data_IF_973741179382
#
_entry.id   IF_973741179382
#
_cell.length_a   1.000
_cell.length_b   1.000
_cell.length_c   1.000
_cell.angle_alpha   90.00
_cell.angle_beta   90.00
_cell.angle_gamma   90.00
#
_symmetry.space_group_name_H-M   'P 1'
#
loop_
_entity.id
_entity.type
_entity.pdbx_description
1 polymer ?
#
# COMPACT_ATOMS: atom_id res chain seq x y z
N UNK A 1 -23.90 12.04 39.88
CA UNK A 1 -22.99 13.45 40.58
C UNK A 1 -22.20 13.72 39.22
N UNK A 2 -22.88 14.32 38.00
CA UNK A 2 -21.70 14.78 36.84
C UNK A 2 -20.87 15.81 37.48
N UNK A 3 -19.10 15.72 36.61
CA UNK A 3 -18.53 17.00 37.20
C UNK A 3 -18.19 17.57 35.85
N UNK A 4 -18.75 18.37 35.54
CA UNK A 4 -18.37 19.64 34.35
C UNK A 4 -16.92 20.32 34.71
N UNK A 5 -15.90 20.20 33.46
CA UNK A 5 -14.80 20.75 33.71
C UNK A 5 -15.34 21.85 32.42
N UNK A 6 -14.99 23.20 32.85
CA UNK A 6 -15.43 24.88 32.50
C UNK A 6 -13.80 24.90 31.62
N UNK A 7 -14.60 25.20 30.05
CA UNK A 7 -13.98 26.17 29.30
C UNK A 7 -13.67 27.31 29.83
N UNK A 8 -12.30 27.81 30.29
CA UNK A 8 -12.04 29.33 30.46
C UNK A 8 -10.80 29.61 30.20
N UNK A 9 -10.72 30.82 29.43
CA UNK A 9 -9.67 32.06 29.49
C UNK A 9 -8.21 31.62 29.00
N UNK A 10 -7.73 31.96 27.89
CA UNK A 10 -6.46 32.65 27.72
C UNK A 10 -6.68 33.91 26.46
N UNK A 11 -6.61 34.85 27.29
CA UNK A 11 -6.59 36.47 26.58
C UNK A 11 -5.71 37.29 27.28
N UNK A 12 -4.89 38.14 25.80
CA UNK A 12 -4.10 39.55 26.44
C UNK A 12 -2.88 39.20 27.52
N UNK A 13 -1.81 39.72 26.95
CA UNK A 13 -0.97 40.99 27.29
C UNK A 13 -0.70 41.72 26.13
N UNK A 14 -0.75 42.59 25.69
CA UNK A 14 -0.27 43.73 24.65
C UNK A 14 0.48 44.37 25.89
N UNK A 15 2.09 44.63 25.21
CA UNK A 15 2.83 45.43 25.57
C UNK A 15 3.46 46.82 24.84
N UNK A 16 3.18 47.73 24.45
CA UNK A 16 3.63 48.56 23.79
C UNK A 16 4.91 49.03 24.25
N UNK A 17 5.97 48.95 23.14
CA UNK A 17 7.45 49.80 23.58
C UNK A 17 8.08 50.60 22.11
N UNK A 18 7.50 51.56 22.32
CA UNK A 18 8.27 52.35 21.29
C UNK A 18 9.59 53.01 21.45
N UNK A 19 10.81 52.29 20.88
CA UNK A 19 11.79 53.63 20.57
C UNK A 19 12.36 53.83 19.02
N UNK A 20 12.47 55.14 19.22
CA UNK A 20 13.38 55.68 17.76
C UNK A 20 14.66 55.57 18.17
N UNK A 21 15.19 55.56 16.86
CA UNK A 21 16.48 55.47 16.85
C UNK A 21 16.98 55.43 15.59
N UNK A 22 17.69 56.44 14.73
CA UNK A 22 18.54 56.45 13.91
C UNK A 22 18.57 55.27 12.28
N UNK A 23 18.38 55.85 11.07
CA UNK A 23 18.22 55.16 10.26
C UNK A 23 20.34 55.63 9.77
N UNK A 24 20.64 54.20 9.71
CA UNK A 24 21.73 53.86 9.02
C UNK A 24 21.73 52.90 7.46
N UNK A 25 22.15 53.99 6.78
CA UNK A 25 21.66 53.27 5.22
C UNK A 25 23.31 52.14 4.90
N UNK A 26 23.11 50.71 5.33
CA UNK A 26 23.75 50.20 4.82
C UNK A 26 23.20 49.23 3.49
N UNK A 27 23.48 49.89 2.47
CA UNK A 27 23.35 48.99 1.46
C UNK A 27 23.64 47.68 1.74
N UNK A 28 23.36 46.17 2.13
CA UNK A 28 23.28 44.84 1.83
C UNK A 28 22.95 44.72 0.08
N UNK A 29 24.00 43.66 -0.42
CA UNK A 29 23.45 43.64 -1.53
C UNK A 29 22.53 42.22 -1.34
N UNK A 30 21.66 42.24 -1.92
CA UNK A 30 19.93 41.44 -1.97
C UNK A 30 21.20 39.75 -2.26
N UNK A 31 21.68 39.01 -1.47
CA UNK A 31 21.95 37.56 -1.20
C UNK A 31 20.74 36.77 -1.92
N UNK A 32 20.65 36.48 -3.63
CA UNK A 32 19.85 35.93 -4.22
C UNK A 32 19.10 34.69 -2.95
N UNK A 33 18.47 34.15 -2.92
CA UNK A 33 17.91 32.73 -2.34
C UNK A 33 18.07 32.37 -3.57
N UNK A 34 19.20 31.32 -3.88
CA UNK A 34 19.19 30.05 -4.67
C UNK A 34 18.27 28.77 -4.40
N UNK A 35 16.82 29.31 -4.12
CA UNK A 35 15.68 28.25 -3.88
C UNK A 35 17.09 26.77 -4.67
N UNK A 36 17.00 25.94 -3.77
CA UNK A 36 17.40 24.87 -3.68
C UNK A 36 16.49 24.21 -4.17
N UNK A 37 17.28 24.12 -5.76
CA UNK A 37 16.10 22.57 -6.62
C UNK A 37 15.80 21.69 -5.35
N UNK A 38 14.64 21.63 -5.33
CA UNK A 38 14.11 20.11 -4.48
C UNK A 38 14.16 18.74 -5.31
N UNK A 39 15.73 18.39 -4.72
CA UNK A 39 16.45 17.07 -5.20
C UNK A 39 15.12 16.14 -6.00
N UNK A 40 15.12 16.37 -7.26
CA UNK A 40 14.34 15.30 -7.94
C UNK A 40 14.45 13.93 -6.91
N UNK A 41 12.93 13.13 -7.25
CA UNK A 41 12.92 12.18 -6.54
C UNK A 41 13.21 10.52 -7.41
N UNK A 42 14.85 9.94 -6.70
CA UNK A 42 15.26 8.95 -7.57
C UNK A 42 14.63 7.52 -8.06
N UNK A 43 13.05 7.73 -7.42
CA UNK A 43 11.80 6.72 -7.81
C UNK A 43 11.22 7.43 -7.66
N UNK A 44 10.04 6.81 -7.63
CA UNK A 44 8.18 6.96 -7.23
C UNK A 44 7.40 5.79 -7.98
N UNK A 45 6.66 5.15 -7.18
CA UNK A 45 5.37 4.32 -8.06
C UNK A 45 4.29 4.79 -7.15
N UNK A 46 3.18 5.19 -8.61
CA UNK A 46 1.87 5.33 -7.91
C UNK A 46 1.26 3.93 -8.91
N UNK A 47 0.36 3.25 -7.83
CA UNK A 47 0.25 1.54 -7.78
C UNK A 47 -1.66 1.20 -7.96
N UNK A 48 -2.02 0.83 -8.57
CA UNK A 48 -3.65 0.25 -8.07
C UNK A 48 -2.97 -0.86 -7.95
N UNK A 49 -4.22 -1.91 -6.55
CA UNK A 49 -3.85 -3.25 -6.40
C UNK A 49 -5.05 -3.43 -6.25
N UNK A 50 -5.45 -5.09 -7.11
CA UNK A 50 -6.52 -5.59 -6.19
C UNK A 50 -6.15 -6.99 -5.68
N UNK A 51 -6.51 -6.90 -4.06
CA UNK A 51 -6.22 -7.40 -3.51
C UNK A 51 -6.80 -8.41 -2.51
N UNK A 52 -6.83 -9.84 -2.45
CA UNK A 52 -7.80 -10.53 -1.63
C UNK A 52 -6.63 -11.03 -0.16
N UNK A 53 -7.10 -11.43 0.56
CA UNK A 53 -6.22 -12.51 1.33
C UNK A 53 -7.48 -13.48 2.38
N UNK A 54 -6.76 -14.43 3.21
CA UNK A 54 -7.54 -15.77 3.74
C UNK A 54 -8.44 -14.89 5.06
N UNK A 55 -7.71 -13.57 5.23
CA UNK A 55 -8.91 -12.94 6.97
C UNK A 55 -10.05 -12.79 6.68
N UNK A 56 -10.94 -13.00 7.71
CA UNK A 56 -12.27 -12.50 7.21
C UNK A 56 -12.21 -10.64 6.92
N UNK A 57 -13.18 -10.24 6.41
CA UNK A 57 -13.75 -8.89 6.69
C UNK A 57 -14.00 -8.78 7.68
N UNK A 58 -13.21 -6.95 8.21
CA UNK A 58 -12.49 -6.63 8.36
C UNK A 58 -10.76 -6.43 8.88
N UNK A 59 -10.17 -7.24 7.85
CA UNK A 59 -8.95 -8.05 8.37
C UNK A 59 -8.02 -7.32 9.42
N UNK A 60 -7.35 -7.79 10.35
CA UNK A 60 -7.19 -7.22 11.14
C UNK A 60 -5.41 -6.46 10.91
N UNK A 61 -5.52 -7.34 9.82
CA UNK A 61 -3.82 -6.51 8.94
C UNK A 61 -4.44 -4.86 8.74
N UNK A 62 -5.19 -4.36 8.68
CA UNK A 62 -5.56 -2.94 7.99
C UNK A 62 -5.27 -2.25 9.45
N UNK A 63 -5.26 -2.42 10.78
CA UNK A 63 -4.59 -1.97 12.21
C UNK A 63 -3.65 -2.96 13.12
N UNK A 64 -2.80 -3.88 12.57
CA UNK A 64 -1.89 -4.77 13.28
C UNK A 64 -1.21 -5.31 12.56
N UNK A 65 -0.06 -6.03 13.02
CA UNK A 65 0.78 -7.35 12.73
C UNK A 65 0.39 -8.66 12.74
N UNK A 66 -0.36 -8.77 13.47
CA UNK A 66 -1.25 -9.84 14.15
C UNK A 66 -2.15 -10.24 12.64
N UNK A 67 -2.61 -11.01 11.79
CA UNK A 67 -3.76 -11.47 11.32
C UNK A 67 -4.79 -12.15 12.05
N UNK A 68 -6.17 -12.49 11.17
CA UNK A 68 -6.85 -13.19 11.71
C UNK A 68 -6.35 -14.35 12.06
N UNK A 69 -7.12 -15.14 13.55
CA UNK A 69 -7.57 -16.60 13.40
C UNK A 69 -7.97 -17.46 12.52
N UNK A 70 -7.51 -18.69 12.29
CA UNK A 70 -8.12 -19.92 11.53
C UNK A 70 -8.35 -20.71 12.18
N UNK A 71 -9.40 -21.59 12.52
CA UNK A 71 -9.72 -22.69 12.83
C UNK A 71 -10.76 -22.65 13.57
N UNK A 72 -11.19 -23.75 15.15
CA UNK A 72 -12.01 -23.71 15.86
C UNK A 72 -11.71 -24.20 16.78
N UNK A 73 -12.02 -23.63 18.15
CA UNK A 73 -12.04 -23.98 19.47
C UNK A 73 -10.69 -23.47 19.87
N UNK A 74 -9.55 -24.48 20.51
CA UNK A 74 -8.32 -24.39 20.79
C UNK A 74 -7.32 -24.81 19.56
N UNK A 75 -7.64 -24.50 18.30
CA UNK A 75 -6.96 -24.92 17.28
C UNK A 75 -6.99 -23.69 16.54
N UNK A 76 -6.64 -23.05 16.93
CA UNK A 76 -6.41 -21.47 15.71
C UNK A 76 -5.66 -21.40 15.64
N UNK A 77 -4.88 -21.52 14.16
CA UNK A 77 -3.48 -21.08 13.90
C UNK A 77 -3.73 -19.29 13.00
N UNK A 78 -2.68 -18.33 13.44
CA UNK A 78 -2.79 -17.14 12.68
C UNK A 78 -1.82 -17.20 11.23
N UNK A 79 -2.95 -16.80 10.56
CA UNK A 79 -1.83 -16.70 9.03
C UNK A 79 -2.20 -15.68 8.12
N UNK A 80 -1.97 -14.97 6.66
CA UNK A 80 -2.69 -14.27 6.14
C UNK A 80 -1.92 -14.40 4.68
N UNK A 81 -2.41 -15.55 4.17
CA UNK A 81 -2.13 -15.82 2.52
C UNK A 81 -2.78 -14.48 2.39
N UNK A 82 -2.36 -14.27 0.63
CA UNK A 82 -2.80 -13.36 0.10
C UNK A 82 -1.86 -13.44 -1.23
N UNK A 83 -3.16 -12.49 -2.52
CA UNK A 83 -2.73 -12.04 -3.90
C UNK A 83 -2.63 -11.23 -4.32
N UNK A 84 -2.16 -10.56 -4.87
CA UNK A 84 -1.79 -9.21 -5.39
C UNK A 84 -1.71 -9.07 -6.83
N UNK A 85 -3.09 -8.51 -7.59
CA UNK A 85 -2.38 -8.06 -8.61
C UNK A 85 -2.30 -6.85 -8.94
N UNK A 86 -1.46 -6.35 -9.22
CA UNK A 86 -0.38 -4.95 -9.99
C UNK A 86 -1.16 -4.70 -10.74
N UNK A 87 -1.33 -3.31 -11.22
CA UNK A 87 -0.81 -2.48 -12.36
C UNK A 87 -0.26 -1.11 -12.12
N UNK A 88 0.81 -0.56 -12.49
CA UNK A 88 1.44 0.87 -12.23
C UNK A 88 0.84 1.69 -13.35
N UNK A 89 0.14 2.97 -12.32
CA UNK A 89 -0.21 3.93 -13.30
C UNK A 89 0.68 4.67 -13.77
N UNK A 90 1.77 4.99 -12.92
CA UNK A 90 2.70 5.98 -13.52
C UNK A 90 4.10 5.53 -12.60
N UNK A 91 4.90 5.52 -12.73
CA UNK A 91 6.25 5.50 -11.53
C UNK A 91 7.33 5.42 -12.72
N UNK A 92 8.54 5.92 -11.88
CA UNK A 92 10.18 5.98 -12.42
C UNK A 92 10.88 5.66 -11.64
N UNK A 93 12.38 4.78 -12.30
CA UNK A 93 13.15 4.70 -11.13
C UNK A 93 14.66 4.65 -12.15
N UNK A 94 15.30 6.35 -11.61
CA UNK A 94 16.24 6.47 -12.25
C UNK A 94 16.26 6.87 -13.62
N UNK A 95 15.29 7.06 -14.22
CA UNK A 95 14.89 7.38 -15.53
C UNK A 95 14.46 6.12 -16.44
N UNK A 96 14.15 4.62 -16.05
CA UNK A 96 13.15 3.86 -16.42
C UNK A 96 11.84 3.50 -16.17
N UNK A 97 11.13 3.79 -16.78
CA UNK A 97 9.56 3.89 -17.10
C UNK A 97 9.12 3.23 -17.00
N UNK A 98 8.06 3.32 -15.55
CA UNK A 98 7.20 2.23 -15.15
C UNK A 98 5.48 1.86 -15.53
N UNK A 99 5.12 2.73 -16.08
CA UNK A 99 3.91 3.39 -16.14
C UNK A 99 3.34 2.12 -17.27
N UNK A 100 1.92 1.44 -16.86
CA UNK A 100 1.71 0.45 -17.73
C UNK A 100 1.91 -1.64 -17.39
N UNK A 101 3.24 -1.27 -16.20
CA UNK A 101 3.49 -2.69 -16.06
C UNK A 101 2.20 -2.55 -14.82
N UNK A 102 2.47 -4.65 -14.74
CA UNK A 102 1.82 -5.09 -14.49
C UNK A 102 2.44 -6.66 -13.81
N UNK A 103 2.49 -6.95 -12.81
CA UNK A 103 3.08 -7.63 -11.57
C UNK A 103 2.00 -8.37 -10.98
N UNK A 104 2.68 -9.66 -10.58
CA UNK A 104 1.59 -10.39 -9.05
C UNK A 104 2.61 -10.58 -7.98
N UNK A 105 2.30 -10.41 -6.88
CA UNK A 105 2.95 -11.18 -5.50
C UNK A 105 1.79 -12.30 -5.03
N UNK A 106 2.05 -13.12 -4.79
CA UNK A 106 1.28 -13.58 -3.84
C UNK A 106 2.19 -14.60 -2.35
N UNK A 107 1.82 -14.53 -1.46
CA UNK A 107 2.28 -15.37 -0.32
C UNK A 107 1.75 -14.77 1.18
N UNK A 108 2.36 -15.53 2.28
CA UNK A 108 1.88 -15.71 3.45
C UNK A 108 2.87 -15.01 4.42
N UNK A 109 1.50 -13.99 5.06
CA UNK A 109 2.43 -13.02 6.11
C UNK A 109 2.82 -14.16 7.76
N UNK A 110 2.23 -14.77 7.76
CA UNK A 110 2.57 -15.93 8.42
C UNK A 110 1.65 -15.12 10.13
N UNK A 111 2.26 -16.28 11.27
CA UNK A 111 1.25 -15.54 12.45
C UNK A 111 1.27 -13.84 13.37
N UNK A 112 2.77 -13.30 12.89
CA UNK A 112 3.04 -12.44 13.46
C UNK A 112 4.04 -11.55 12.57
N UNK A 113 3.67 -10.45 11.62
CA UNK A 113 4.46 -10.38 10.59
C UNK A 113 5.28 -9.09 10.86
N UNK A 114 5.60 -8.47 12.26
CA UNK A 114 6.46 -7.54 13.01
C UNK A 114 7.94 -8.72 13.25
N UNK A 115 7.52 -9.71 13.65
CA UNK A 115 8.90 -10.71 13.56
C UNK A 115 8.96 -11.29 12.50
N UNK A 116 8.54 -11.26 11.65
CA UNK A 116 9.22 -11.87 9.82
C UNK A 116 8.23 -12.03 9.53
N UNK A 117 7.99 -12.11 7.70
CA UNK A 117 6.60 -13.02 7.20
C UNK A 117 7.75 -14.21 6.72
N UNK A 118 6.37 -15.13 6.30
CA UNK A 118 6.93 -15.75 5.93
C UNK A 118 7.96 -16.52 4.81
N UNK A 119 7.14 -16.13 3.48
CA UNK A 119 6.97 -16.01 1.79
C UNK A 119 6.16 -15.18 0.96
N UNK A 120 6.81 -14.96 0.13
CA UNK A 120 6.44 -14.10 -0.85
C UNK A 120 6.83 -14.52 -2.44
N UNK A 121 5.86 -14.52 -3.15
CA UNK A 121 6.79 -14.66 -4.64
C UNK A 121 6.40 -13.44 -5.75
N UNK A 122 6.96 -12.67 -6.45
CA UNK A 122 7.06 -12.35 -7.32
C UNK A 122 7.21 -12.33 -8.95
N UNK A 123 5.78 -12.27 -9.59
CA UNK A 123 5.44 -13.04 -11.02
C UNK A 123 5.85 -11.81 -11.73
N UNK A 124 6.15 -11.91 -12.76
CA UNK A 124 6.26 -10.67 -13.81
C UNK A 124 5.20 -10.81 -15.26
N UNK A 125 4.64 -9.70 -15.99
CA UNK A 125 4.17 -9.88 -17.17
C UNK A 125 5.36 -10.16 -17.84
N UNK A 126 4.97 -11.30 -19.21
CA UNK A 126 6.08 -11.17 -19.67
C UNK A 126 6.98 -9.95 -20.79
N UNK A 127 6.28 -9.31 -20.92
CA UNK A 127 6.60 -7.83 -21.19
C UNK A 127 7.36 -6.39 -20.86
N UNK A 128 7.41 -7.30 -19.11
CA UNK A 128 8.19 -6.25 -18.44
C UNK A 128 9.75 -6.83 -18.32
N UNK A 129 10.26 -5.66 -19.03
CA UNK A 129 11.73 -5.32 -19.30
C UNK A 129 12.37 -5.85 -17.73
N UNK A 130 13.97 -6.33 -18.37
CA UNK A 130 14.32 -6.64 -16.90
C UNK A 130 15.46 -5.44 -16.48
N UNK A 131 15.19 -4.17 -16.96
CA UNK A 131 15.53 -2.57 -15.76
C UNK A 131 14.31 -2.55 -15.46
N UNK A 132 12.79 -2.72 -15.80
CA UNK A 132 11.76 -2.75 -14.85
C UNK A 132 11.67 -3.56 -13.61
N UNK A 133 11.86 -4.50 -14.11
CA UNK A 133 11.81 -5.85 -12.76
C UNK A 133 13.08 -5.37 -11.68
N UNK A 134 14.29 -5.08 -12.43
CA UNK A 134 15.38 -4.64 -11.31
C UNK A 134 14.76 -3.40 -10.53
N UNK A 135 14.25 -2.62 -11.31
CA UNK A 135 13.31 -1.21 -10.39
C UNK A 135 12.19 -1.76 -9.60
N UNK A 136 11.46 -2.55 -9.65
CA UNK A 136 10.59 -3.28 -9.02
C UNK A 136 10.64 -3.85 -8.06
N UNK A 137 11.98 -4.43 -8.26
CA UNK A 137 12.55 -5.22 -7.05
C UNK A 137 13.06 -4.46 -5.98
N UNK A 138 13.56 -3.56 -6.49
CA UNK A 138 14.39 -2.62 -5.54
C UNK A 138 13.09 -1.58 -4.93
N UNK A 139 11.77 -1.40 -5.43
CA UNK A 139 10.79 -0.41 -4.65
C UNK A 139 10.32 -1.18 -3.93
N UNK A 140 9.61 -2.56 -4.10
CA UNK A 140 8.46 -3.56 -3.69
C UNK A 140 9.37 -3.67 -2.00
N UNK A 141 10.38 -3.82 -1.69
CA UNK A 141 10.23 -3.42 -0.25
C UNK A 141 10.41 -2.37 0.67
N UNK A 142 10.53 -1.49 -0.03
CA UNK A 142 9.88 -0.27 0.74
C UNK A 142 8.60 0.18 0.94
N UNK A 143 7.60 -0.10 -0.06
CA UNK A 143 6.25 -0.52 0.57
C UNK A 143 5.97 -1.65 1.62
N UNK A 144 6.65 -2.71 1.14
CA UNK A 144 6.42 -3.65 2.00
C UNK A 144 8.06 -3.99 2.74
N UNK A 145 7.99 -3.02 3.98
CA UNK A 145 9.17 -3.07 4.92
C UNK A 145 9.05 -4.34 5.93
N UNK A 146 8.82 -5.34 5.39
CA UNK A 146 9.06 -6.36 6.58
C UNK A 146 9.64 -7.39 6.15
N UNK A 147 10.69 -8.18 7.44
CA UNK A 147 11.75 -9.10 6.48
C UNK A 147 11.41 -10.17 5.92
N UNK A 148 11.06 -10.87 5.08
CA UNK A 148 10.86 -12.56 4.66
C UNK A 148 11.48 -13.57 4.68
N UNK A 149 11.23 -14.90 5.29
CA UNK A 149 11.98 -15.62 5.56
C UNK A 149 12.58 -16.22 3.97
N UNK A 150 11.22 -15.99 2.87
CA UNK A 150 11.82 -16.29 1.61
C UNK A 150 10.84 -15.37 0.72
N UNK A 151 11.83 -14.54 -0.24
CA UNK A 151 11.03 -13.72 -0.74
C UNK A 151 11.76 -14.13 -3.04
N UNK A 152 11.01 -14.83 -3.44
CA UNK A 152 11.51 -15.59 -4.75
C UNK A 152 11.10 -14.81 -6.19
N UNK A 153 11.26 -15.09 -6.99
CA UNK A 153 11.03 -14.33 -8.30
C UNK A 153 10.30 -15.70 -9.30
N UNK A 154 8.75 -15.50 -9.46
CA UNK A 154 8.05 -17.07 -10.29
C UNK A 154 8.69 -16.50 -11.81
N UNK A 155 7.59 -17.70 -12.59
CA UNK A 155 7.95 -17.86 -13.92
C UNK A 155 7.13 -16.86 -13.91
N UNK A 156 7.49 -16.18 -15.35
CA UNK A 156 6.87 -15.06 -16.08
C UNK A 156 5.30 -15.93 -16.70
N UNK A 157 4.47 -14.90 -16.37
CA UNK A 157 3.11 -15.17 -16.96
C UNK A 157 2.18 -14.14 -16.98
N UNK A 158 1.34 -14.07 -18.28
CA UNK A 158 0.45 -13.50 -18.87
C UNK A 158 -0.81 -12.78 -17.81
N UNK A 159 -0.82 -11.66 -17.18
CA UNK A 159 -1.40 -10.96 -16.23
C UNK A 159 -2.62 -10.62 -16.81
N UNK A 160 -3.89 -10.78 -16.92
CA UNK A 160 -4.75 -10.64 -17.18
C UNK A 160 -5.52 -9.33 -15.62
N UNK A 161 -5.69 -8.32 -15.74
CA UNK A 161 -6.13 -7.36 -14.95
C UNK A 161 -7.43 -6.39 -15.76
N UNK A 162 -8.42 -6.16 -14.97
CA UNK A 162 -9.49 -5.17 -14.51
C UNK A 162 -10.32 -4.68 -13.86
N UNK A 163 -10.75 -3.60 -13.38
CA UNK A 163 -10.70 -2.94 -12.34
C UNK A 163 -12.67 -1.75 -12.29
N UNK A 164 -13.76 -2.05 -12.06
CA UNK A 164 -14.52 -1.24 -11.83
C UNK A 164 -14.47 -1.10 -10.24
N UNK A 165 -15.47 -0.06 -9.82
CA UNK A 165 -16.04 0.21 -8.29
C UNK A 165 -16.98 -1.14 -8.09
N UNK A 166 -17.50 -1.71 -8.91
CA UNK A 166 -18.32 -2.94 -8.88
C UNK A 166 -17.80 -4.05 -8.55
N UNK A 167 -16.56 -4.32 -9.57
CA UNK A 167 -15.62 -5.58 -9.73
C UNK A 167 -14.38 -5.31 -10.29
N UNK A 168 -13.58 -6.11 -9.60
CA UNK A 168 -11.63 -6.17 -9.77
C UNK A 168 -11.76 -7.84 -10.02
N UNK A 169 -11.17 -7.96 -11.08
CA UNK A 169 -10.36 -9.34 -11.84
C UNK A 169 -9.15 -8.96 -11.68
N UNK A 170 -8.07 -9.87 -11.36
CA UNK A 170 -6.84 -10.34 -11.80
C UNK A 170 -6.80 -11.44 -11.72
N UNK A 171 -5.90 -11.83 -13.06
CA UNK A 171 -5.64 -13.71 -13.20
C UNK A 171 -4.34 -13.70 -13.53
N UNK A 172 -3.68 -14.47 -13.11
CA UNK A 172 -2.20 -15.10 -13.14
C UNK A 172 -2.53 -16.14 -14.30
N UNK A 173 -1.77 -16.15 -15.54
CA UNK A 173 -1.57 -17.06 -16.70
C UNK A 173 -3.09 -17.92 -16.84
N UNK A 174 -4.00 -16.70 -16.57
CA UNK A 174 -5.82 -17.20 -17.03
C UNK A 174 -6.76 -17.80 -16.07
N UNK A 175 -5.95 -17.46 -15.11
CA UNK A 175 -6.02 -18.19 -13.89
C UNK A 175 -5.99 -19.31 -13.09
N UNK A 176 -4.81 -19.99 -14.16
CA UNK A 176 -3.98 -21.56 -14.27
C UNK A 176 -3.22 -20.91 -12.81
N UNK A 177 -2.50 -19.95 -12.47
CA UNK A 177 -1.27 -19.95 -11.58
C UNK A 177 -2.19 -19.30 -10.24
N UNK A 178 -2.87 -18.11 -10.72
CA UNK A 178 -2.93 -17.47 -9.50
C UNK A 178 -4.41 -16.86 -9.80
N UNK A 179 -5.55 -16.55 -8.89
CA UNK A 179 -6.67 -15.76 -8.95
C UNK A 179 -7.23 -14.77 -8.31
N UNK A 180 -7.78 -13.56 -8.56
CA UNK A 180 -8.69 -13.26 -7.68
C UNK A 180 -9.44 -12.28 -8.40
N UNK A 181 -10.63 -12.67 -7.94
CA UNK A 181 -12.03 -12.28 -7.75
C UNK A 181 -12.62 -11.27 -6.79
N UNK A 182 -13.07 -10.00 -6.95
CA UNK A 182 -13.69 -9.32 -6.38
C UNK A 182 -15.10 -9.07 -6.38
N UNK A 183 -15.81 -8.97 -5.65
CA UNK A 183 -17.22 -7.90 -5.80
C UNK A 183 -17.97 -7.30 -4.80
N UNK A 184 -18.32 -5.91 -5.13
CA UNK A 184 -19.19 -5.38 -4.19
C UNK A 184 -19.79 -6.11 -3.55
N UNK A 185 -20.15 -5.55 -2.31
CA UNK A 185 -21.78 -5.78 -1.69
C UNK A 185 -22.66 -5.06 -2.07
N UNK A 186 -24.12 -5.02 -2.48
CA UNK A 186 -24.91 -4.41 -2.73
C UNK A 186 -24.83 -3.48 -1.34
N UNK A 187 -24.24 -2.31 -0.86
CA UNK A 187 -24.78 -1.55 -0.11
C UNK A 187 -25.95 -0.78 0.41
N UNK A 188 -26.25 -0.02 1.47
CA UNK A 188 -27.38 0.64 1.70
C UNK A 188 -27.20 2.18 0.60
N UNK A 189 -26.06 2.06 0.01
CA UNK A 189 -25.89 3.37 -1.29
C UNK A 189 -25.69 2.73 -2.26
N UNK A 190 -25.35 3.35 -3.86
CA UNK A 190 -24.73 3.01 -4.89
C UNK A 190 -23.27 3.46 -4.90
N UNK A 191 -22.68 4.21 -3.98
CA UNK A 191 -21.60 4.44 -3.78
C UNK A 191 -20.32 2.92 -3.04
N UNK A 192 -19.44 2.49 -3.44
CA UNK A 192 -18.24 1.73 -2.74
C UNK A 192 -17.79 2.30 -1.21
N UNK A 193 -18.27 0.74 -0.57
CA UNK A 193 -17.23 1.11 0.87
C UNK A 193 -16.05 1.79 1.06
N UNK A 194 -15.40 2.89 1.39
CA UNK A 194 -13.91 2.96 1.16
C UNK A 194 -13.48 3.09 2.67
N UNK A 195 -12.71 2.60 3.04
CA UNK A 195 -12.09 3.02 4.48
C UNK A 195 -11.12 4.17 3.96
N UNK A 196 -10.83 5.33 4.97
CA UNK A 196 -10.03 6.48 4.51
C UNK A 196 -9.17 6.39 5.94
N UNK A 197 -8.03 7.06 6.20
CA UNK A 197 -6.71 7.48 7.38
C UNK A 197 -6.42 6.50 8.03
N UNK A 198 -6.12 5.36 6.70
CA UNK A 198 -4.86 4.30 7.09
C UNK A 198 -3.95 4.61 5.97
N UNK A 199 -2.62 4.03 6.50
CA UNK A 199 -1.46 3.64 5.77
C UNK A 199 -1.80 2.17 4.94
N UNK A 200 -1.02 2.25 3.50
CA UNK A 200 -0.93 1.03 3.41
C UNK A 200 0.81 0.28 3.41
N UNK A 201 0.71 0.02 4.63
CA UNK A 201 2.34 -0.57 5.12
C UNK A 201 3.26 0.34 4.38
N UNK A 202 4.52 0.21 4.13
CA UNK A 202 5.29 1.56 3.71
C UNK A 202 5.07 2.49 2.90
N UNK A 203 3.61 2.41 2.30
CA UNK A 203 3.18 3.62 1.16
C UNK A 203 2.31 5.32 2.03
N UNK A 204 2.56 6.14 2.37
CA UNK A 204 1.93 6.85 2.86
C UNK A 204 1.04 7.62 2.70
N UNK A 205 0.84 7.71 1.44
CA UNK A 205 -0.26 8.14 0.64
C UNK A 205 -0.95 7.08 -0.06
N UNK A 206 -2.81 7.66 0.00
CA UNK A 206 -3.69 6.31 -0.47
C UNK A 206 -4.48 6.96 -1.09
N UNK A 207 -5.96 6.17 -2.04
CA UNK A 207 -7.06 6.71 -2.03
C UNK A 207 -8.23 5.93 -1.15
N UNK A 208 -7.50 5.59 -0.13
CA UNK A 208 -8.28 3.94 1.08
C UNK A 208 -8.76 2.81 0.15
N UNK A 209 -9.27 2.10 1.01
CA UNK A 209 -9.31 0.96 0.40
C UNK A 209 -11.21 0.56 0.22
N UNK A 210 -10.65 0.26 -1.36
CA UNK A 210 -12.07 -0.15 -1.53
C UNK A 210 -12.41 -1.61 -1.16
N UNK A 211 -13.67 -1.42 -0.81
CA UNK A 211 -13.34 -2.59 0.28
C UNK A 211 -14.76 -3.88 -1.04
N UNK A 212 -13.95 -4.97 -0.97
CA UNK A 212 -14.57 -6.07 -2.12
C UNK A 212 -14.48 -7.32 -1.28
N UNK A 213 -15.29 -8.12 -0.73
CA UNK A 213 -14.89 -9.71 -0.60
C UNK A 213 -15.04 -10.54 -2.01
N UNK A 214 -14.03 -11.09 -1.65
CA UNK A 214 -13.34 -12.32 -3.05
C UNK A 214 -14.48 -13.52 -3.17
N UNK A 215 -14.73 -13.26 -4.37
CA UNK A 215 -16.09 -14.52 -4.73
C UNK A 215 -14.53 -15.29 -5.05
N UNK A 216 -13.23 -15.37 -5.11
CA UNK A 216 -12.42 -16.01 -5.95
C UNK A 216 -11.04 -15.51 -5.40
N UNK A 217 -10.39 -15.87 -4.53
CA UNK A 217 -8.60 -15.96 -3.91
C UNK A 217 -8.21 -17.67 -4.72
N UNK A 218 -7.21 -17.33 -5.12
CA UNK A 218 -6.46 -18.70 -5.26
C UNK A 218 -5.11 -18.28 -5.60
N UNK A 219 -4.01 -19.20 -5.42
CA UNK A 219 -2.94 -19.64 -5.47
C UNK A 219 -2.74 -20.89 -5.85
N UNK A 220 -2.06 -21.83 -6.71
CA UNK A 220 -2.78 -22.95 -7.90
C UNK A 220 -1.08 -23.70 -7.65
N UNK A 221 -0.08 -22.67 -7.60
CA UNK A 221 1.07 -23.14 -7.83
C UNK A 221 1.89 -23.08 -6.62
N UNK A 222 3.54 -23.79 -7.05
CA UNK A 222 4.14 -24.22 -6.16
C UNK A 222 4.12 -24.58 -4.84
N UNK A 223 4.58 -25.05 -3.75
CA UNK A 223 4.45 -26.23 -2.69
C UNK A 223 3.46 -25.89 -1.41
N UNK A 224 3.10 -24.72 -1.54
CA UNK A 224 1.97 -23.99 -0.75
C UNK A 224 0.62 -23.30 -1.54
N UNK A 225 -0.34 -24.35 -2.22
CA UNK A 225 -1.09 -23.85 -2.79
C UNK A 225 -2.30 -23.53 -1.80
N UNK A 226 -3.37 -22.66 -2.17
CA UNK A 226 -4.46 -22.04 -1.48
C UNK A 226 -5.47 -21.56 -2.21
N UNK A 227 -6.61 -21.66 -1.34
CA UNK A 227 -7.87 -21.22 -2.22
C UNK A 227 -8.84 -20.70 -0.76
N UNK A 228 -9.65 -19.61 -1.05
CA UNK A 228 -10.65 -18.70 -0.49
C UNK A 228 -11.88 -17.77 -1.29
N UNK A 229 -13.04 -17.99 -0.19
CA UNK A 229 -13.85 -17.77 -0.93
C UNK A 229 -15.13 -16.66 0.11
N UNK A 230 -15.17 -15.53 0.05
CA UNK A 230 -15.84 -14.67 1.28
C UNK A 230 -14.91 -13.98 2.15
N UNK A 231 -13.79 -14.12 1.66
CA UNK A 231 -12.72 -13.42 2.76
C UNK A 231 -12.41 -12.06 2.24
N UNK A 232 -11.44 -11.14 3.01
CA UNK A 232 -11.42 -10.20 2.69
C UNK A 232 -10.72 -9.96 1.43
N UNK A 233 -10.76 -8.44 0.90
CA UNK A 233 -10.37 -8.34 -0.36
C UNK A 233 -10.57 -6.80 -0.10
N UNK A 234 -9.74 -5.69 -1.19
CA UNK A 234 -10.18 -4.95 -1.56
C UNK A 234 -9.17 -4.57 -2.72
N UNK A 235 -9.80 -3.15 -3.25
CA UNK A 235 -8.91 -2.08 -4.36
C UNK A 235 -8.14 -1.06 -3.39
N UNK A 236 -6.88 -0.69 -3.80
CA UNK A 236 -6.13 0.56 -3.22
C UNK A 236 -5.45 0.97 -4.68
N UNK A 237 -5.52 1.98 -4.66
CA UNK A 237 -3.98 2.90 -5.18
C UNK A 237 -3.58 4.06 -4.31
N UNK A 238 -1.85 3.43 -4.63
CA UNK A 238 -1.21 3.83 -3.05
C UNK A 238 0.15 4.93 -3.89
N UNK A 239 0.69 5.97 -3.29
CA UNK A 239 1.39 6.42 -3.77
C UNK A 239 2.78 6.73 -2.90
N UNK A 240 4.19 6.04 -3.07
CA UNK A 240 5.45 6.54 -2.61
C UNK A 240 6.79 6.63 -3.27
N UNK A 241 7.33 7.64 -2.72
CA UNK A 241 8.76 7.90 -3.66
C UNK A 241 10.04 7.40 -2.81
N UNK A 242 11.08 8.19 -2.96
CA UNK A 242 12.60 7.77 -2.28
C UNK A 242 12.38 8.82 -1.11
N UNK A 243 11.60 9.57 -1.53
CA UNK A 243 11.55 11.14 -0.34
C UNK A 243 10.64 9.97 1.02
N UNK A 244 9.93 9.78 0.76
CA UNK A 244 9.08 9.38 1.91
C UNK A 244 9.91 8.12 2.56
N UNK A 245 11.27 8.03 2.27
CA UNK A 245 11.94 6.58 2.67
C UNK A 245 12.84 7.32 3.73
N UNK A 246 12.53 7.22 5.25
CA UNK A 246 13.69 7.62 6.35
C UNK A 246 15.09 7.26 6.49
N UNK A 247 16.15 7.66 5.85
CA UNK A 247 17.50 7.48 6.05
C UNK A 247 17.46 7.65 7.75
#
# INVERSE_FOLDING_TARGET
>A
MASQVSRRAFLQVAASGAIAGQLDSHFHPATALTQAKSAASDWSLNATIIEACSCTMFCPCYFSMVPSGHGHGSMVDHYCRFNMGYRVNHGNFKGVKLDGVTFWIAGDLGADFSKGAEWAEITFEPSVTKEQRGALTTIIPHVYPVTWKAFTVGQDAPIEWTATNDRAVARLNGGKAAEVVLRRNPGMTSEPVVIKNLRYFGAPRNTGFILMPNEVEAYRVGPKPFEYKGTNGFMITYDISSKDIKT
#
